data_IF_153487918408
#
_entry.id   IF_153487918408
#
_cell.length_a   1.000
_cell.length_b   1.000
_cell.length_c   1.000
_cell.angle_alpha   90.00
_cell.angle_beta   90.00
_cell.angle_gamma   90.00
#
_symmetry.space_group_name_H-M   'P 1'
#
loop_
_entity.id
_entity.type
_entity.pdbx_description
1 polymer ?
#
# COMPACT_ATOMS: atom_id res chain seq x y z
N UNK A 1 -21.86 -17.39 -4.63
CA UNK A 1 -22.65 -18.58 -4.52
C UNK A 1 -23.80 -18.46 -3.89
N UNK A 2 -24.65 -19.44 -4.07
CA UNK A 2 -26.06 -19.61 -3.38
C UNK A 2 -26.63 -19.81 -1.92
N UNK A 3 -27.94 -18.98 -1.68
CA UNK A 3 -28.21 -19.55 -0.59
C UNK A 3 -27.90 -21.05 -0.13
N UNK A 4 -27.26 -20.96 1.21
CA UNK A 4 -26.96 -22.32 1.77
C UNK A 4 -26.04 -23.50 0.79
N UNK A 5 -25.83 -22.93 -0.15
CA UNK A 5 -24.45 -23.64 -0.87
C UNK A 5 -23.59 -23.13 -0.52
N UNK A 6 -22.14 -24.20 -0.91
CA UNK A 6 -20.98 -23.90 -0.74
C UNK A 6 -20.17 -23.33 -2.12
N UNK A 7 -20.78 -24.32 -3.26
CA UNK A 7 -20.06 -24.17 -4.92
C UNK A 7 -19.98 -22.67 -5.06
N UNK A 8 -19.30 -22.28 -6.02
CA UNK A 8 -19.20 -20.77 -6.82
C UNK A 8 -20.20 -21.19 -7.70
N UNK A 9 -21.03 -20.42 -8.71
CA UNK A 9 -21.54 -19.81 -9.85
C UNK A 9 -20.72 -19.96 -10.53
N UNK A 10 -20.91 -19.98 -11.68
CA UNK A 10 -19.56 -20.68 -12.60
C UNK A 10 -19.51 -18.94 -13.38
N UNK A 11 -18.51 -18.16 -12.62
CA UNK A 11 -18.15 -16.83 -12.45
C UNK A 11 -16.56 -17.10 -13.15
N UNK A 12 -16.71 -15.91 -14.57
CA UNK A 12 -15.44 -16.22 -15.35
C UNK A 12 -15.17 -14.63 -14.64
N UNK A 13 -13.74 -14.65 -13.66
CA UNK A 13 -13.30 -13.86 -13.03
C UNK A 13 -11.84 -13.27 -13.86
N UNK A 14 -12.18 -12.10 -14.13
CA UNK A 14 -11.26 -11.74 -15.32
C UNK A 14 -9.73 -11.84 -14.28
N UNK A 15 -8.37 -11.83 -15.39
CA UNK A 15 -6.53 -12.01 -14.70
C UNK A 15 -6.67 -10.74 -14.12
N UNK A 16 -7.18 -9.82 -14.34
CA UNK A 16 -6.10 -8.49 -13.67
C UNK A 16 -6.96 -8.54 -12.22
N UNK A 17 -8.10 -9.13 -11.61
CA UNK A 17 -8.78 -9.13 -10.09
C UNK A 17 -8.17 -10.59 -9.50
N UNK A 18 -7.84 -11.74 -10.48
CA UNK A 18 -6.32 -12.72 -9.72
C UNK A 18 -5.33 -12.00 -9.59
N UNK A 19 -4.52 -11.23 -10.48
CA UNK A 19 -3.59 -10.92 -10.18
C UNK A 19 -3.32 -9.56 -9.57
N UNK A 20 -3.93 -8.73 -9.20
CA UNK A 20 -4.51 -7.46 -7.55
C UNK A 20 -3.74 -7.57 -6.86
N UNK A 21 -3.90 -6.54 -6.19
CA UNK A 21 -3.44 -5.82 -4.82
C UNK A 21 -4.82 -6.45 -4.07
N UNK A 22 -4.83 -7.16 -3.20
CA UNK A 22 -6.24 -7.58 -2.13
C UNK A 22 -6.09 -6.63 -1.22
N UNK A 23 -6.89 -5.90 -0.67
CA UNK A 23 -7.40 -5.38 0.09
C UNK A 23 -8.32 -5.50 1.39
N UNK A 24 -9.37 -5.83 0.97
CA UNK A 24 -10.27 -6.73 1.88
C UNK A 24 -11.33 -7.75 1.32
N UNK A 25 -11.76 -8.08 1.92
CA UNK A 25 -12.48 -9.51 1.75
C UNK A 25 -13.74 -9.75 2.54
N UNK A 26 -15.02 -9.14 2.05
CA UNK A 26 -16.24 -9.57 2.92
C UNK A 26 -16.91 -10.19 2.93
N UNK A 27 -17.20 -11.34 3.59
CA UNK A 27 -18.10 -12.38 3.48
C UNK A 27 -19.28 -12.14 3.78
N UNK A 28 -20.37 -12.22 2.81
CA UNK A 28 -21.29 -11.55 2.99
C UNK A 28 -22.94 -12.75 3.34
N UNK A 29 -23.29 -13.36 3.99
CA UNK A 29 -24.07 -14.51 4.38
C UNK A 29 -25.53 -13.61 5.33
N UNK A 30 -26.50 -15.15 5.14
CA UNK A 30 -27.72 -14.60 6.28
C UNK A 30 -27.20 -15.68 7.29
N UNK A 31 -27.53 -15.74 8.52
CA UNK A 31 -27.94 -16.67 9.73
C UNK A 31 -29.08 -17.21 10.46
N UNK A 32 -29.36 -18.61 9.53
CA UNK A 32 -30.03 -19.21 10.08
C UNK A 32 -29.30 -20.29 11.30
N UNK A 33 -30.45 -20.14 12.58
CA UNK A 33 -30.53 -20.83 13.82
C UNK A 33 -31.64 -22.08 13.95
N UNK A 34 -31.47 -22.54 12.75
CA UNK A 34 -32.41 -24.43 12.79
C UNK A 34 -31.33 -25.34 13.14
N UNK A 35 -31.67 -26.51 13.90
CA UNK A 35 -31.02 -27.42 14.22
C UNK A 35 -30.65 -28.47 13.30
N UNK A 36 -31.58 -28.45 12.24
CA UNK A 36 -30.99 -29.03 10.99
C UNK A 36 -29.71 -28.53 9.71
N UNK A 37 -29.24 -27.30 10.41
CA UNK A 37 -28.50 -26.84 9.69
C UNK A 37 -26.92 -26.21 10.52
N UNK A 38 -25.63 -26.78 9.77
CA UNK A 38 -24.71 -26.65 10.22
C UNK A 38 -23.87 -25.47 9.45
N UNK A 39 -23.84 -24.14 9.85
CA UNK A 39 -23.74 -23.04 9.35
C UNK A 39 -21.74 -23.05 9.31
N UNK A 40 -21.06 -23.30 10.31
CA UNK A 40 -19.91 -23.60 10.75
C UNK A 40 -19.39 -24.34 9.51
N UNK A 41 -19.82 -25.50 9.18
CA UNK A 41 -19.60 -25.92 8.36
C UNK A 41 -19.73 -25.57 6.69
N UNK A 42 -20.58 -25.03 6.54
CA UNK A 42 -20.89 -24.28 5.44
C UNK A 42 -19.78 -23.01 5.04
N UNK A 43 -19.81 -22.51 5.85
CA UNK A 43 -18.59 -20.84 6.14
C UNK A 43 -17.43 -21.95 6.09
N UNK A 44 -16.71 -22.77 6.37
CA UNK A 44 -15.76 -23.57 6.45
C UNK A 44 -15.53 -23.76 4.61
N UNK A 45 -16.72 -24.85 4.20
CA UNK A 45 -16.58 -25.20 2.64
C UNK A 45 -16.48 -23.67 1.58
N UNK A 46 -17.61 -22.76 1.96
CA UNK A 46 -17.01 -21.44 1.17
C UNK A 46 -16.01 -20.85 0.97
N UNK A 47 -14.94 -20.81 2.56
CA UNK A 47 -13.93 -20.31 2.74
C UNK A 47 -12.68 -21.26 1.50
N UNK A 48 -12.60 -22.20 2.27
CA UNK A 48 -12.08 -23.03 1.58
C UNK A 48 -12.34 -23.61 -0.69
N UNK A 49 -13.55 -22.79 -0.87
CA UNK A 49 -13.41 -22.52 -2.40
C UNK A 49 -13.23 -21.08 -3.19
N UNK A 50 -13.11 -19.95 -2.16
CA UNK A 50 -12.69 -18.91 -1.72
C UNK A 50 -11.37 -19.20 -2.48
N UNK A 51 -10.83 -20.01 -1.52
CA UNK A 51 -8.99 -20.42 -1.93
C UNK A 51 -8.46 -20.48 -2.77
N UNK A 52 -9.30 -21.99 -2.97
CA UNK A 52 -8.94 -22.22 -3.86
C UNK A 52 -8.87 -21.38 -5.31
N UNK A 53 -9.74 -20.48 -5.06
CA UNK A 53 -9.92 -19.54 -6.89
C UNK A 53 -8.55 -18.58 -6.33
N UNK A 54 -8.55 -17.66 -5.10
CA UNK A 54 -7.63 -17.11 -4.68
C UNK A 54 -6.68 -17.67 -3.97
N UNK A 55 -6.04 -18.60 -3.56
CA UNK A 55 -5.19 -18.89 -3.09
C UNK A 55 -3.80 -17.83 -2.29
N UNK A 56 -3.49 -17.05 -2.83
CA UNK A 56 -2.66 -15.69 -2.24
C UNK A 56 -3.23 -15.13 -1.13
N UNK A 57 -4.81 -14.95 -0.68
CA UNK A 57 -5.52 -14.95 0.40
C UNK A 57 -5.33 -15.33 1.93
N UNK A 58 -4.90 -16.79 1.46
CA UNK A 58 -4.50 -17.76 2.41
C UNK A 58 -3.80 -17.46 3.37
N UNK A 59 -2.77 -16.56 3.49
CA UNK A 59 -1.15 -15.94 4.30
C UNK A 59 -1.28 -14.79 4.18
N UNK A 60 -2.11 -14.08 3.43
CA UNK A 60 -2.05 -12.52 3.16
C UNK A 60 -2.71 -11.36 4.44
N UNK A 61 -1.82 -11.56 5.41
CA UNK A 61 -1.77 -10.60 5.98
C UNK A 61 -1.99 -9.05 6.26
N UNK A 62 -2.07 -8.43 5.26
CA UNK A 62 -2.19 -6.95 4.52
C UNK A 62 -3.59 -7.37 4.09
N UNK A 63 -4.49 -7.98 3.86
CA UNK A 63 -5.72 -8.06 3.69
C UNK A 63 -6.84 -8.26 4.75
N UNK A 64 -7.67 -7.11 4.83
CA UNK A 64 -9.02 -7.33 5.72
C UNK A 64 -9.74 -8.31 5.30
N UNK A 65 -10.32 -8.75 6.78
CA UNK A 65 -11.57 -10.01 6.30
C UNK A 65 -12.45 -8.97 7.04
N UNK A 66 -13.70 -9.25 6.86
CA UNK A 66 -15.27 -8.28 7.14
C UNK A 66 -16.21 -9.32 6.89
N UNK A 67 -17.26 -9.44 7.78
CA UNK A 67 -18.35 -9.60 7.76
C UNK A 67 -19.62 -9.31 7.58
N UNK A 68 -20.44 -9.55 6.83
CA UNK A 68 -22.25 -8.49 6.98
C UNK A 68 -22.72 -9.79 7.08
N UNK A 69 -23.71 -10.05 8.06
CA UNK A 69 -24.59 -11.09 8.29
C UNK A 69 -26.43 -10.25 8.15
N UNK A 70 -27.01 -10.80 7.15
CA UNK A 70 -28.57 -10.92 7.64
C UNK A 70 -28.77 -11.66 8.41
N UNK A 71 -29.83 -10.68 9.33
CA UNK A 71 -30.52 -11.85 10.24
C UNK A 71 -31.87 -12.42 9.55
N UNK A 72 -32.08 -13.91 9.30
CA UNK A 72 -32.91 -14.47 8.53
C UNK A 72 -33.66 -15.25 9.13
N UNK A 73 -34.22 -14.90 10.27
CA UNK A 73 -35.00 -15.80 11.65
C UNK A 73 -35.83 -14.76 11.95
N UNK A 74 -37.00 -14.98 10.79
CA UNK A 74 -38.51 -14.85 11.16
C UNK A 74 -39.12 -14.91 9.89
N UNK A 75 -40.47 -15.10 9.59
CA UNK A 75 -41.19 -14.99 8.71
C UNK A 75 -41.85 -13.99 7.90
N UNK A 76 -40.67 -12.96 8.03
CA UNK A 76 -41.00 -11.91 7.82
C UNK A 76 -40.05 -11.15 6.87
N UNK A 77 -39.35 -11.72 6.44
CA UNK A 77 -37.40 -11.14 5.49
C UNK A 77 -37.34 -12.36 4.94
N UNK A 78 -37.69 -12.91 3.66
CA UNK A 78 -36.99 -13.86 2.93
C UNK A 78 -35.69 -13.18 2.29
N UNK A 79 -34.35 -13.96 3.09
CA UNK A 79 -33.31 -13.46 2.35
C UNK A 79 -32.61 -13.72 1.73
N UNK A 80 -33.09 -15.19 1.20
CA UNK A 80 -32.79 -16.08 0.22
C UNK A 80 -32.54 -15.47 -1.55
N UNK A 81 -33.06 -14.19 -1.49
CA UNK A 81 -32.77 -13.21 -3.29
C UNK A 81 -31.98 -12.82 -2.44
N UNK A 82 -31.53 -12.25 -1.17
CA UNK A 82 -29.84 -11.60 -1.20
C UNK A 82 -28.82 -12.23 -1.65
N UNK A 83 -27.39 -11.57 -1.86
CA UNK A 83 -26.12 -11.97 -2.01
C UNK A 83 -25.85 -12.43 -1.22
N UNK A 84 -25.04 -14.38 -1.57
CA UNK A 84 -24.47 -14.13 -0.47
C UNK A 84 -22.82 -15.15 -1.23
N UNK A 85 -21.70 -14.73 -0.36
CA UNK A 85 -20.69 -14.85 -0.84
C UNK A 85 -19.86 -14.34 -0.58
N UNK A 86 -18.68 -13.53 -1.60
CA UNK A 86 -17.20 -12.31 -0.92
C UNK A 86 -17.54 -11.62 -1.94
N UNK A 87 -17.26 -10.36 -1.35
CA UNK A 87 -16.75 -9.57 -2.04
C UNK A 87 -15.49 -9.01 -1.84
N UNK A 88 -14.75 -9.20 -2.55
CA UNK A 88 -13.06 -8.70 -2.90
C UNK A 88 -12.75 -7.41 -3.27
N UNK A 89 -12.39 -6.77 -2.78
CA UNK A 89 -12.01 -5.42 -2.96
C UNK A 89 -10.16 -5.40 -3.40
N UNK A 90 -9.63 -5.03 -4.44
CA UNK A 90 -8.96 -5.25 -4.70
C UNK A 90 -8.16 -3.68 -4.98
N UNK A 91 -7.04 -3.27 -5.65
CA UNK A 91 -6.36 -2.36 -6.96
C UNK A 91 -6.00 -3.48 -8.17
N UNK A 92 -5.85 -2.88 -8.76
CA UNK A 92 -4.81 -3.24 -10.11
C UNK A 92 -3.29 -3.32 -10.03
N UNK A 93 -2.76 -4.17 -10.39
CA UNK A 93 -1.24 -3.63 -10.52
C UNK A 93 -0.97 -2.77 -11.45
N UNK A 94 -0.49 -1.96 -11.29
CA UNK A 94 0.22 -1.06 -12.55
C UNK A 94 0.69 -1.56 -13.77
N UNK A 95 0.32 -1.23 -14.82
CA UNK A 95 0.35 -1.68 -16.05
C UNK A 95 1.22 -0.43 -17.13
N UNK A 96 1.63 -0.41 -17.96
CA UNK A 96 2.52 0.60 -18.86
C UNK A 96 1.34 1.66 -19.31
N UNK A 97 0.07 1.44 -19.22
CA UNK A 97 -0.78 2.03 -20.02
C UNK A 97 -1.75 2.75 -18.69
N UNK A 98 -1.62 2.83 -17.53
CA UNK A 98 -2.11 2.76 -16.62
C UNK A 98 -0.68 4.27 -16.12
N UNK A 99 0.00 3.43 -16.25
CA UNK A 99 1.45 4.47 -15.98
C UNK A 99 1.46 5.24 -17.03
N UNK A 100 1.56 5.65 -18.16
CA UNK A 100 1.39 6.42 -19.35
C UNK A 100 0.27 7.60 -18.56
N UNK A 101 -0.96 6.92 -18.29
CA UNK A 101 -2.05 8.21 -18.11
C UNK A 101 -1.56 8.54 -17.12
N UNK A 102 -1.38 8.07 -15.95
CA UNK A 102 -0.75 8.92 -14.54
C UNK A 102 0.67 9.78 -14.68
N UNK A 103 1.30 9.45 -15.48
CA UNK A 103 2.77 10.69 -15.63
C UNK A 103 1.99 11.61 -16.52
N UNK A 104 0.94 11.54 -17.30
CA UNK A 104 0.57 12.62 -17.71
C UNK A 104 -0.54 13.40 -17.40
N UNK A 105 -1.51 12.63 -15.68
CA UNK A 105 -2.00 13.47 -15.25
C UNK A 105 -0.61 14.41 -14.04
N UNK A 106 0.51 14.16 -13.75
CA UNK A 106 1.11 14.70 -12.89
C UNK A 106 1.93 15.59 -13.45
N UNK A 107 2.34 15.36 -14.80
CA UNK A 107 3.42 15.98 -15.63
C UNK A 107 2.74 16.68 -16.86
N UNK A 108 1.47 16.20 -17.54
CA UNK A 108 0.79 16.77 -18.95
C UNK A 108 0.91 18.43 -18.26
N UNK A 109 0.62 18.96 -20.21
CA UNK A 109 0.08 20.23 -19.95
C UNK A 109 -1.29 20.37 -19.33
N UNK A 110 -1.59 21.54 -18.78
CA UNK A 110 -2.35 21.65 -18.12
C UNK A 110 -3.63 21.69 -19.70
N UNK A 111 -4.71 21.01 -19.54
CA UNK A 111 -5.82 20.54 -20.45
C UNK A 111 -6.02 21.86 -20.70
N UNK A 112 -5.72 22.63 -22.61
CA UNK A 112 -6.14 23.62 -22.84
C UNK A 112 -7.64 23.64 -22.92
N UNK A 113 -8.45 24.49 -22.04
CA UNK A 113 -9.83 25.04 -22.39
C UNK A 113 -10.37 25.00 -23.34
N UNK A 114 -10.93 23.74 -23.94
CA UNK A 114 -11.46 23.58 -24.94
C UNK A 114 -12.58 24.13 -24.25
N UNK A 115 -13.53 24.83 -24.50
CA UNK A 115 -14.96 25.54 -24.10
C UNK A 115 -15.54 24.38 -25.54
N UNK A 116 -15.60 23.21 -24.98
CA UNK A 116 -16.94 22.60 -26.19
C UNK A 116 -17.54 21.67 -25.11
N UNK A 117 -18.82 22.10 -25.30
CA UNK A 117 -20.07 21.40 -24.56
C UNK A 117 -20.05 20.63 -23.70
N UNK A 118 -20.09 20.22 -22.99
CA UNK A 118 -20.78 19.05 -22.20
C UNK A 118 -22.19 18.41 -22.79
N UNK A 119 -22.26 17.47 -23.89
CA UNK A 119 -23.40 16.59 -23.98
C UNK A 119 -23.64 15.69 -22.87
N UNK A 120 -24.49 16.20 -22.19
CA UNK A 120 -24.60 14.93 -21.05
C UNK A 120 -25.42 13.76 -21.97
N UNK A 121 -24.29 12.76 -22.15
CA UNK A 121 -25.13 11.50 -21.97
C UNK A 121 -24.97 10.62 -20.90
N UNK A 122 -25.80 10.33 -20.07
CA UNK A 122 -26.13 9.46 -18.53
C UNK A 122 -26.19 8.31 -19.04
N UNK A 123 -24.73 7.51 -18.22
CA UNK A 123 -24.52 6.08 -18.24
C UNK A 123 -24.74 6.56 -16.79
N UNK A 124 -25.99 5.98 -16.09
CA UNK A 124 -26.14 5.75 -14.83
C UNK A 124 -24.96 4.38 -13.90
N UNK A 125 -24.10 4.83 -13.72
CA UNK A 125 -23.28 3.98 -12.82
C UNK A 125 -23.95 3.91 -11.57
N UNK A 126 -25.28 3.01 -10.93
CA UNK A 126 -25.66 2.70 -9.71
C UNK A 126 -24.53 2.20 -9.03
N UNK A 127 -23.87 2.73 -8.28
CA UNK A 127 -22.79 1.77 -7.40
C UNK A 127 -22.63 3.52 -6.42
N UNK A 128 -23.08 3.10 -5.36
CA UNK A 128 -22.35 3.75 -4.54
C UNK A 128 -20.98 2.98 -4.22
N UNK A 129 -19.94 3.66 -4.58
CA UNK A 129 -18.48 3.52 -4.52
C UNK A 129 -18.72 3.54 -2.86
N UNK A 130 -17.59 2.07 -1.85
CA UNK A 130 -17.70 2.34 -0.95
C UNK A 130 -16.78 3.45 -0.61
N UNK A 131 -16.80 4.98 -0.21
CA UNK A 131 -15.93 5.80 0.36
C UNK A 131 -14.97 5.68 0.66
N UNK A 132 -13.56 5.06 -0.07
CA UNK A 132 -12.47 4.91 -0.06
C UNK A 132 -11.85 6.22 0.67
N UNK A 133 -12.01 6.16 2.09
CA UNK A 133 -10.93 7.20 2.99
C UNK A 133 -9.99 7.67 2.34
N UNK A 134 -10.08 9.14 2.07
CA UNK A 134 -8.72 9.90 0.95
C UNK A 134 -7.65 9.43 2.05
N UNK A 135 -7.10 8.67 1.70
CA UNK A 135 -5.20 8.27 2.05
C UNK A 135 -4.65 9.55 2.16
N UNK A 136 -4.62 9.85 3.20
CA UNK A 136 -3.73 11.41 2.94
C UNK A 136 -2.67 11.20 3.53
N UNK A 137 -1.90 10.05 3.87
CA UNK A 137 -0.82 9.68 4.92
C UNK A 137 0.59 10.60 4.51
N UNK A 138 0.76 10.75 3.77
CA UNK A 138 1.91 11.01 3.44
C UNK A 138 2.17 12.82 3.82
N UNK A 139 0.83 13.62 3.19
CA UNK A 139 0.71 15.03 3.83
C UNK A 139 0.68 14.98 5.23
N UNK A 140 -0.63 14.29 5.84
CA UNK A 140 -1.06 13.97 7.17
C UNK A 140 0.58 14.16 8.46
N UNK A 141 1.62 12.96 7.64
CA UNK A 141 2.49 12.46 8.41
C UNK A 141 3.76 13.93 8.67
N UNK A 142 4.42 14.00 7.24
CA UNK A 142 5.23 15.23 7.20
C UNK A 142 4.65 17.33 7.74
N UNK A 143 3.12 16.82 7.87
CA UNK A 143 2.57 17.83 8.66
C UNK A 143 3.10 18.19 9.78
N UNK A 144 2.57 16.90 10.34
CA UNK A 144 2.80 16.44 12.15
C UNK A 144 4.17 15.88 12.48
N UNK A 145 5.23 15.80 11.66
CA UNK A 145 6.55 15.35 11.99
C UNK A 145 7.68 16.63 11.11
N UNK A 146 6.97 17.99 11.23
CA UNK A 146 7.59 19.15 10.58
C UNK A 146 9.19 19.35 10.98
N UNK A 147 9.14 18.58 12.15
CA UNK A 147 10.64 18.92 12.53
C UNK A 147 11.85 17.85 11.90
N UNK A 148 11.19 17.02 11.57
CA UNK A 148 12.40 16.42 10.97
C UNK A 148 12.99 16.89 9.97
N UNK A 149 14.19 16.71 10.12
CA UNK A 149 15.62 17.24 9.60
C UNK A 149 16.34 16.31 9.08
N UNK A 150 16.10 15.70 7.77
CA UNK A 150 16.48 14.48 7.02
C UNK A 150 16.75 14.76 5.33
N UNK A 151 17.06 13.41 4.99
CA UNK A 151 16.68 13.13 3.10
C UNK A 151 15.11 12.38 3.31
N UNK A 152 14.74 13.12 2.21
CA UNK A 152 13.41 12.49 1.67
C UNK A 152 13.72 11.34 0.76
N UNK A 153 13.24 10.04 1.11
CA UNK A 153 13.70 9.14 0.29
C UNK A 153 12.02 8.83 -0.26
N UNK A 154 11.78 8.77 -1.74
CA UNK A 154 10.84 8.02 -2.04
C UNK A 154 10.72 7.22 -3.03
N UNK A 155 9.40 5.64 -2.86
CA UNK A 155 9.33 5.25 -3.50
C UNK A 155 8.23 5.73 -4.71
N UNK A 156 8.79 5.94 -6.00
CA UNK A 156 8.21 6.38 -7.20
C UNK A 156 7.43 5.45 -8.09
N UNK A 157 7.55 4.10 -7.54
CA UNK A 157 6.95 3.27 -8.60
C UNK A 157 5.54 3.64 -9.00
N UNK A 158 4.66 2.42 -9.90
CA UNK A 158 3.16 3.24 -10.08
C UNK A 158 2.08 3.01 -9.00
N UNK A 159 2.54 1.88 -8.52
CA UNK A 159 1.66 1.65 -7.19
C UNK A 159 1.51 2.88 -6.21
N UNK A 160 2.84 4.14 -6.09
CA UNK A 160 2.44 4.80 -5.25
C UNK A 160 2.74 6.72 -6.24
N UNK A 161 1.93 6.78 -6.92
CA UNK A 161 1.13 7.44 -7.65
C UNK A 161 -0.01 8.33 -7.29
N UNK A 162 -1.01 7.82 -6.51
CA UNK A 162 -1.93 8.94 -5.14
C UNK A 162 -0.68 8.70 -3.92
N UNK A 163 0.15 8.56 -3.71
CA UNK A 163 0.58 9.01 -2.59
C UNK A 163 1.87 9.87 -3.07
N UNK A 164 2.57 9.81 -4.59
CA UNK A 164 3.27 10.97 -4.86
C UNK A 164 3.00 12.37 -5.51
N UNK A 165 1.46 12.53 -5.19
CA UNK A 165 0.86 13.37 -5.46
C UNK A 165 0.30 14.06 -4.08
N UNK A 166 0.41 13.72 -3.31
CA UNK A 166 0.55 14.25 -1.82
C UNK A 166 1.64 14.70 -1.62
N UNK A 167 2.98 13.57 -1.93
CA UNK A 167 4.13 14.83 -1.74
C UNK A 167 4.10 15.87 -2.66
N UNK A 168 3.73 15.99 -3.53
CA UNK A 168 4.01 17.45 -4.21
C UNK A 168 2.83 18.37 -3.58
N UNK A 169 1.97 18.06 -3.46
CA UNK A 169 0.86 18.90 -3.16
C UNK A 169 1.11 19.39 -1.72
N UNK A 170 1.93 18.84 -0.46
CA UNK A 170 2.89 19.26 0.72
C UNK A 170 3.63 20.01 0.12
N UNK A 171 4.90 19.73 -0.83
CA UNK A 171 5.67 20.53 -0.88
C UNK A 171 5.50 22.03 -2.16
N UNK A 172 4.27 21.95 -2.28
CA UNK A 172 3.78 22.78 -3.68
C UNK A 172 3.16 23.98 -2.64
N UNK A 173 2.78 23.67 -1.55
CA UNK A 173 1.64 24.34 -1.23
C UNK A 173 3.13 25.15 0.46
N UNK A 174 4.11 24.59 0.40
CA UNK A 174 5.18 24.86 1.20
C UNK A 174 5.56 26.00 0.25
N UNK A 175 5.48 26.71 -1.22
CA UNK A 175 6.62 27.36 -1.68
C UNK A 175 6.97 28.81 -1.48
N UNK A 176 6.07 29.01 -0.25
CA UNK A 176 6.37 30.50 0.80
C UNK A 176 8.04 29.84 1.31
N UNK A 177 8.33 28.76 1.64
CA UNK A 177 9.37 28.42 2.44
C UNK A 177 10.46 27.61 1.53
N UNK A 178 11.59 27.84 1.63
CA UNK A 178 13.02 27.10 0.66
C UNK A 178 12.73 25.63 1.34
N UNK A 179 12.29 25.13 -0.08
CA UNK A 179 12.86 23.58 0.56
C UNK A 179 14.06 23.22 0.09
N UNK A 180 15.00 23.35 1.17
CA UNK A 180 16.42 22.82 1.17
C UNK A 180 16.50 21.59 1.78
N UNK A 181 16.28 20.28 1.01
CA UNK A 181 16.61 19.35 1.97
C UNK A 181 16.92 18.43 0.44
N UNK A 182 17.85 17.42 0.55
CA UNK A 182 17.96 15.87 0.07
C UNK A 182 16.39 15.50 -0.62
N UNK A 183 16.68 14.96 -1.73
CA UNK A 183 15.74 14.23 -2.29
C UNK A 183 16.58 12.96 -3.21
N UNK A 184 15.68 11.52 -2.68
CA UNK A 184 16.22 10.27 -3.03
C UNK A 184 15.45 9.59 -3.85
N UNK A 185 15.16 9.21 -4.96
CA UNK A 185 13.90 9.07 -5.20
C UNK A 185 14.13 7.17 -6.34
N UNK A 186 13.75 6.48 -5.86
CA UNK A 186 13.53 5.40 -6.97
C UNK A 186 12.87 4.83 -7.54
N UNK A 187 12.55 3.98 -8.67
CA UNK A 187 11.36 3.46 -9.46
C UNK A 187 11.65 1.63 -9.47
N UNK A 188 12.77 0.94 -8.87
CA UNK A 188 12.99 -0.41 -8.89
C UNK A 188 13.68 -0.97 -10.37
N UNK A 189 14.58 0.15 -10.55
CA UNK A 189 15.48 -0.67 -11.67
C UNK A 189 15.45 0.38 -13.14
N UNK A 190 15.13 1.14 -13.42
CA UNK A 190 14.60 1.79 -14.97
C UNK A 190 14.17 0.44 -15.59
N UNK A 191 13.05 0.26 -15.34
CA UNK A 191 11.93 -1.14 -15.99
C UNK A 191 13.23 -2.26 -16.49
N UNK A 192 14.29 -2.07 -15.76
CA UNK A 192 15.08 -3.74 -15.73
C UNK A 192 14.21 -4.65 -15.40
N UNK A 193 14.12 -5.70 -16.88
CA UNK A 193 13.48 -6.89 -16.65
C UNK A 193 13.72 -7.42 -15.66
N UNK A 194 12.49 -8.03 -14.33
CA UNK A 194 12.23 -8.44 -13.09
C UNK A 194 13.92 -9.77 -13.29
N UNK A 195 13.87 -10.68 -13.95
CA UNK A 195 14.66 -11.54 -13.72
C UNK A 195 16.44 -11.51 -13.60
N UNK A 196 17.11 -9.91 -14.25
CA UNK A 196 17.78 -9.47 -14.05
C UNK A 196 18.22 -8.42 -13.19
N UNK A 197 16.69 -8.24 -12.35
CA UNK A 197 17.65 -7.09 -10.88
C UNK A 197 18.37 -7.87 -10.27
N UNK A 198 19.22 -7.50 -9.41
CA UNK A 198 20.45 -7.90 -8.66
C UNK A 198 20.66 -7.30 -7.28
N UNK A 199 20.19 -7.30 -6.53
CA UNK A 199 20.33 -6.64 -5.19
C UNK A 199 22.00 -6.16 -5.28
N UNK A 200 22.01 -4.59 -4.66
CA UNK A 200 22.55 -3.59 -4.42
C UNK A 200 23.25 -2.99 -5.62
N UNK A 201 22.70 -3.61 -7.27
CA UNK A 201 22.30 -2.96 -8.18
C UNK A 201 21.21 -3.11 -9.13
N UNK A 202 20.50 -2.47 -8.86
CA UNK A 202 19.00 -2.76 -9.29
C UNK A 202 18.82 -1.35 -10.44
N UNK A 203 19.47 -0.54 -9.41
CA UNK A 203 19.43 0.91 -10.44
C UNK A 203 18.19 1.88 -10.11
N UNK A 204 17.75 2.58 -10.99
CA UNK A 204 16.67 3.55 -10.61
C UNK A 204 16.62 4.23 -10.12
N UNK A 205 17.76 5.11 -9.17
CA UNK A 205 18.02 5.72 -8.20
C UNK A 205 18.20 7.00 -8.75
N UNK A 206 17.90 8.35 -8.24
CA UNK A 206 17.78 9.52 -8.77
C UNK A 206 17.70 10.50 -7.70
N UNK A 207 18.67 12.03 -7.25
CA UNK A 207 18.67 12.35 -6.27
C UNK A 207 19.22 13.75 -6.44
N UNK A 208 18.81 14.44 -5.73
CA UNK A 208 19.50 15.86 -5.48
C UNK A 208 19.08 16.63 -4.38
N UNK A 209 19.95 17.69 -4.20
CA UNK A 209 19.53 19.05 -3.02
C UNK A 209 18.75 19.93 -3.45
N UNK A 210 17.26 19.78 -3.50
CA UNK A 210 16.73 20.73 -3.65
C UNK A 210 16.50 21.96 -3.17
N UNK A 211 16.26 23.01 -4.19
CA UNK A 211 16.05 24.33 -3.51
C UNK A 211 14.53 25.04 -3.18
N UNK A 212 13.98 24.69 -5.00
CA UNK A 212 12.74 25.26 -4.92
C UNK A 212 11.34 23.70 -5.61
N UNK A 213 10.44 24.31 -5.83
CA UNK A 213 9.51 22.93 -6.09
C UNK A 213 9.73 22.85 -7.49
N UNK A 214 10.35 23.22 -8.31
CA UNK A 214 10.34 23.18 -9.69
C UNK A 214 11.34 22.15 -9.79
N UNK A 215 12.68 21.85 -8.88
CA UNK A 215 13.58 20.95 -8.98
C UNK A 215 12.73 19.85 -8.87
N UNK A 216 12.14 19.62 -7.44
CA UNK A 216 10.91 18.37 -7.04
C UNK A 216 10.50 17.91 -7.99
N UNK A 217 9.66 18.71 -9.18
CA UNK A 217 9.04 18.21 -10.10
C UNK A 217 9.90 17.36 -11.20
N UNK A 218 10.80 18.06 -11.84
CA UNK A 218 11.99 17.20 -12.51
C UNK A 218 12.51 16.12 -12.15
N UNK A 219 12.87 16.08 -10.52
CA UNK A 219 13.48 14.46 -10.19
C UNK A 219 12.56 13.71 -10.19
N UNK A 220 11.58 13.81 -9.97
CA UNK A 220 10.33 12.91 -9.81
C UNK A 220 10.14 12.66 -11.54
N UNK A 221 10.00 13.40 -12.14
CA UNK A 221 9.49 13.49 -13.82
C UNK A 221 10.66 11.87 -14.34
N UNK A 222 12.17 12.58 -13.68
CA UNK A 222 13.26 11.94 -14.42
C UNK A 222 12.87 10.26 -13.63
N UNK A 223 12.80 10.21 -12.42
CA UNK A 223 12.53 8.76 -11.71
C UNK A 223 11.31 8.32 -12.34
N UNK A 224 10.39 8.74 -12.41
CA UNK A 224 8.83 7.98 -13.28
C UNK A 224 8.92 7.39 -14.60
N UNK A 225 10.18 8.60 -15.27
CA UNK A 225 9.83 7.92 -17.07
C UNK A 225 11.02 6.89 -16.79
N UNK A 226 12.03 6.58 -15.96
CA UNK A 226 12.54 5.55 -15.93
C UNK A 226 12.38 4.07 -15.49
N UNK A 227 10.72 4.44 -15.12
CA UNK A 227 10.15 2.84 -15.21
C UNK A 227 9.21 3.25 -13.84
N UNK A 228 8.27 2.39 -13.80
CA UNK A 228 7.00 1.95 -12.67
C UNK A 228 7.11 0.62 -11.61
N UNK A 229 8.12 -0.41 -12.13
CA UNK A 229 8.34 -1.13 -10.76
C UNK A 229 8.20 -2.63 -12.20
N UNK A 230 8.08 -3.43 -11.14
CA UNK A 230 7.81 -5.04 -11.97
C UNK A 230 7.28 -6.13 -11.17
N UNK A 231 8.13 -6.95 -10.70
CA UNK A 231 8.23 -8.26 -9.70
C UNK A 231 7.71 -7.99 -8.76
N UNK A 232 7.06 -6.61 -8.02
CA UNK A 232 6.82 -6.51 -6.53
C UNK A 232 7.54 -6.13 -5.08
N UNK A 233 9.03 -6.77 -5.41
CA UNK A 233 9.83 -6.55 -4.76
C UNK A 233 10.50 -5.12 -5.24
N UNK A 234 11.11 -4.61 -4.06
CA UNK A 234 11.66 -2.98 -4.46
C UNK A 234 13.03 -2.55 -3.98
N UNK A 235 13.45 -1.71 -4.25
CA UNK A 235 15.01 -1.11 -4.10
C UNK A 235 15.21 -0.06 -2.90
N UNK A 236 14.53 -0.18 -2.10
CA UNK A 236 14.16 0.92 -0.95
C UNK A 236 15.57 1.11 -0.24
N UNK A 237 16.02 -0.21 -0.11
CA UNK A 237 17.57 -0.19 0.91
C UNK A 237 18.48 0.48 0.06
N UNK A 238 18.94 0.25 -1.40
CA UNK A 238 19.84 0.58 -2.03
C UNK A 238 19.70 2.48 -1.81
N UNK A 239 17.84 2.86 -2.39
CA UNK A 239 17.74 4.02 -2.17
C UNK A 239 18.49 5.01 -0.96
N UNK A 240 17.96 4.07 0.41
CA UNK A 240 18.52 4.64 1.66
C UNK A 240 20.33 4.63 2.15
N UNK A 241 20.85 3.53 1.28
CA UNK A 241 22.17 3.62 1.16
C UNK A 241 22.64 4.79 0.04
N UNK A 242 22.49 5.28 -0.70
CA UNK A 242 22.26 6.60 -1.61
C UNK A 242 22.03 7.93 -0.51
N UNK A 243 20.75 7.74 0.10
CA UNK A 243 20.08 8.73 0.50
C UNK A 243 21.27 9.13 2.19
N UNK A 244 22.05 8.21 2.67
CA UNK A 244 22.82 8.62 3.95
C UNK A 244 24.22 9.31 3.10
N UNK A 245 24.72 8.71 2.11
CA UNK A 245 25.76 8.77 0.91
C UNK A 245 26.06 10.41 0.70
N UNK A 246 25.22 10.74 -0.19
CA UNK A 246 24.60 12.64 -0.37
C UNK A 246 24.22 12.96 0.27
N UNK A 247 23.78 12.76 1.44
CA UNK A 247 23.68 13.28 2.79
C UNK A 247 24.47 13.65 4.04
N UNK A 248 25.13 13.58 4.39
CA UNK A 248 26.18 12.52 5.27
C UNK A 248 25.64 13.65 6.79
N UNK A 249 25.28 15.07 6.76
CA UNK A 249 25.36 15.58 7.56
C UNK A 249 23.74 15.76 8.21
N UNK A 250 22.77 14.84 7.38
CA UNK A 250 21.34 14.57 7.58
C UNK A 250 21.24 14.00 8.73
N UNK A 251 20.54 13.90 10.07
CA UNK A 251 20.23 13.42 11.39
C UNK A 251 19.38 11.99 11.08
N UNK A 252 18.52 11.63 9.92
CA UNK A 252 17.67 10.89 9.61
C UNK A 252 17.32 10.66 8.19
N UNK A 253 16.73 9.84 7.80
CA UNK A 253 16.54 9.45 6.46
C UNK A 253 14.95 9.19 6.60
N UNK A 254 13.76 9.77 5.61
CA UNK A 254 12.26 9.89 5.56
C UNK A 254 11.95 9.11 4.46
N UNK A 255 11.80 7.73 4.65
CA UNK A 255 11.15 6.58 3.47
C UNK A 255 10.07 7.12 3.35
N UNK A 256 9.57 7.14 2.28
CA UNK A 256 8.07 7.18 2.08
C UNK A 256 8.19 5.76 1.07
N UNK A 257 7.26 4.61 1.18
CA UNK A 257 7.31 3.68 0.78
C UNK A 257 5.62 3.00 0.65
N UNK A 258 5.39 1.84 -0.15
CA UNK A 258 4.47 1.12 -0.69
C UNK A 258 4.42 -0.17 0.34
N UNK A 259 3.21 -0.12 1.39
CA UNK A 259 2.81 -1.43 2.21
C UNK A 259 2.84 -2.43 1.92
N UNK A 260 2.40 -2.61 0.49
CA UNK A 260 2.37 -4.27 -0.02
C UNK A 260 3.39 -4.29 -1.13
N UNK A 261 4.85 -3.53 -1.12
CA UNK A 261 5.66 -4.14 -1.82
C UNK A 261 6.99 -4.99 -0.49
N UNK A 262 7.40 -6.27 -0.87
CA UNK A 262 8.66 -5.96 0.30
C UNK A 262 10.38 -5.61 -0.03
N UNK A 263 10.83 -6.04 0.20
CA UNK A 263 12.04 -5.10 0.43
C UNK A 263 13.02 -6.11 -0.21
N UNK A 264 13.24 -5.71 -1.85
CA UNK A 264 14.08 -6.56 -2.65
C UNK A 264 15.71 -6.45 -2.05
N UNK A 265 15.79 -5.62 -1.53
CA UNK A 265 17.51 -5.77 -0.91
C UNK A 265 17.44 -5.50 0.44
N UNK A 266 16.31 -6.21 1.29
CA UNK A 266 16.15 -6.52 2.91
C UNK A 266 17.84 -6.52 3.20
N UNK A 267 18.56 -7.49 2.39
CA UNK A 267 19.83 -8.29 3.24
C UNK A 267 20.96 -7.13 3.57
N UNK A 268 20.87 -5.62 2.75
CA UNK A 268 21.34 -4.70 2.65
C UNK A 268 21.39 -3.84 4.06
N UNK A 269 20.23 -4.14 4.55
CA UNK A 269 19.86 -3.23 5.77
C UNK A 269 20.92 -2.96 6.68
N UNK A 270 21.54 -3.81 7.43
CA UNK A 270 22.72 -3.56 8.15
C UNK A 270 23.75 -2.66 7.64
N UNK A 271 23.77 -1.68 6.12
CA UNK A 271 24.65 -1.18 6.17
C UNK A 271 24.42 0.42 6.15
N UNK A 272 23.14 0.95 6.72
CA UNK A 272 22.20 2.12 7.32
C UNK A 272 22.37 2.33 8.46
N UNK A 273 23.60 3.59 8.38
CA UNK A 273 23.84 4.34 10.02
C UNK A 273 22.85 4.83 10.86
N UNK A 274 22.12 5.52 9.68
CA UNK A 274 21.03 6.70 10.09
C UNK A 274 19.60 6.40 10.24
N UNK A 275 19.08 6.48 11.59
CA UNK A 275 17.48 6.20 11.61
C UNK A 275 16.78 6.42 10.30
N UNK A 276 16.05 5.83 10.31
CA UNK A 276 14.86 5.83 9.31
C UNK A 276 13.39 5.70 9.32
N UNK A 277 13.05 7.14 9.38
CA UNK A 277 11.51 7.06 9.33
C UNK A 277 10.64 6.78 8.60
N UNK A 278 10.18 5.93 8.68
CA UNK A 278 9.22 5.30 7.26
C UNK A 278 8.02 5.81 7.48
N UNK A 279 7.39 6.30 6.68
CA UNK A 279 5.69 6.92 6.33
C UNK A 279 5.20 5.53 5.44
N UNK A 280 4.79 4.95 5.69
CA UNK A 280 4.45 3.59 5.15
C UNK A 280 2.88 3.83 4.47
N UNK A 281 2.56 3.62 3.15
CA UNK A 281 1.31 3.64 2.48
C UNK A 281 0.70 2.73 2.23
N UNK A 282 -0.60 2.85 2.52
CA UNK A 282 -1.97 1.96 2.38
C UNK A 282 -1.78 0.85 3.31
N UNK A 283 -1.59 1.30 4.57
CA UNK A 283 -1.46 0.31 5.78
C UNK A 283 -2.77 0.06 6.34
N UNK A 284 -3.64 0.23 6.08
CA UNK A 284 -4.95 0.26 6.59
C UNK A 284 -5.81 -1.05 7.15
N UNK A 285 -5.00 -2.19 6.56
CA UNK A 285 -5.22 -3.59 6.68
C UNK A 285 -4.30 -4.45 7.55
N UNK A 286 -3.20 -3.48 7.41
CA UNK A 286 -2.09 -4.39 8.21
C UNK A 286 -1.06 -3.80 7.90
N UNK A 287 0.00 -4.07 8.28
CA UNK A 287 1.63 -3.90 7.85
C UNK A 287 2.92 -4.67 7.15
N UNK A 288 3.55 -4.47 6.46
CA UNK A 288 4.83 -5.77 5.76
C UNK A 288 5.57 -5.60 7.08
N UNK A 289 5.77 -5.92 7.82
CA UNK A 289 6.83 -6.51 8.98
C UNK A 289 8.22 -6.43 8.16
N UNK A 290 8.47 -5.96 7.32
CA UNK A 290 10.29 -5.50 6.57
C UNK A 290 10.32 -4.34 7.45
N UNK A 291 9.21 -3.31 6.98
CA UNK A 291 9.53 -1.71 7.68
C UNK A 291 9.54 -1.94 9.46
N UNK A 292 9.11 -2.56 9.83
CA UNK A 292 9.42 -2.75 11.37
C UNK A 292 10.62 -3.24 11.38
N UNK A 293 10.76 -4.29 10.82
CA UNK A 293 12.39 -4.73 11.30
C UNK A 293 13.50 -3.80 10.45
N UNK A 294 13.22 -2.79 9.56
CA UNK A 294 13.91 -1.53 9.20
C UNK A 294 14.21 -0.52 10.07
N UNK A 295 13.24 -0.04 10.73
CA UNK A 295 12.82 1.19 11.61
C UNK A 295 13.36 0.98 12.95
N UNK A 296 13.14 -0.92 12.98
CA UNK A 296 13.90 -1.29 14.91
C UNK A 296 15.69 -1.13 14.60
N UNK A 297 15.99 -2.12 13.32
CA UNK A 297 17.47 -1.45 13.21
C UNK A 297 18.16 -0.76 13.45
N UNK A 298 17.66 0.49 12.69
CA UNK A 298 17.94 1.85 12.17
C UNK A 298 17.89 2.43 13.41
N UNK A 299 16.94 2.19 14.79
CA UNK A 299 16.76 3.49 15.35
C UNK A 299 15.53 4.29 15.29
N UNK A 300 15.24 4.00 14.01
CA UNK A 300 13.88 4.77 13.06
C UNK A 300 12.71 4.27 14.08
N UNK A 301 11.54 4.64 13.03
CA UNK A 301 10.25 4.22 13.58
C UNK A 301 9.23 4.49 12.40
N UNK A 302 7.84 3.72 12.55
CA UNK A 302 6.88 3.62 11.42
C UNK A 302 5.86 4.53 11.73
N UNK A 303 5.12 5.26 10.91
CA UNK A 303 4.38 5.85 10.87
C UNK A 303 2.84 5.82 10.04
N UNK A 304 1.77 5.75 10.34
CA UNK A 304 0.16 5.39 9.71
C UNK A 304 -0.39 7.12 9.50
N UNK A 305 -1.55 6.64 8.59
CA UNK A 305 -1.81 8.02 9.01
C UNK A 305 -2.72 8.75 10.28
N UNK A 306 -2.86 7.82 11.29
CA UNK A 306 -2.67 8.00 12.55
C UNK A 306 -2.03 7.90 13.61
N UNK A 307 -1.61 6.91 13.68
CA UNK A 307 -0.51 6.59 14.38
C UNK A 307 1.15 5.74 14.26
N UNK A 308 1.72 6.34 15.45
CA UNK A 308 3.06 6.29 15.54
C UNK A 308 3.61 5.50 15.89
N UNK A 309 4.68 4.78 15.83
CA UNK A 309 5.56 3.21 16.21
C UNK A 309 7.50 3.88 16.44
N UNK A 310 7.35 4.57 17.47
CA UNK A 310 8.78 4.82 18.09
C UNK A 310 9.19 4.25 18.94
N UNK A 311 10.33 4.16 19.15
CA UNK A 311 11.61 2.89 19.83
C UNK A 311 11.23 1.85 19.50
N UNK A 312 11.03 1.23 18.66
CA UNK A 312 11.67 -0.75 17.95
C UNK A 312 12.37 -1.20 18.27
N UNK A 313 13.50 0.04 18.92
CA UNK A 313 14.65 -0.62 19.78
C UNK A 313 15.07 -1.54 21.09
N UNK A 314 13.62 -1.17 21.58
CA UNK A 314 13.81 -1.52 23.05
C UNK A 314 12.97 -2.49 23.35
N UNK A 315 12.56 -2.69 22.20
CA UNK A 315 11.47 -4.25 22.29
C UNK A 315 12.54 -5.59 22.38
N UNK A 316 12.29 -6.58 23.22
CA UNK A 316 12.13 -7.84 23.84
C UNK A 316 11.97 -8.38 23.01
N UNK A 317 12.43 -9.77 22.58
CA UNK A 317 12.10 -11.56 21.88
C UNK A 317 11.02 -11.14 23.27
N UNK A 318 9.77 -11.77 22.11
CA UNK A 318 8.75 -12.04 22.39
C UNK A 318 7.66 -11.24 22.84
N UNK A 319 8.12 -10.18 23.02
CA UNK A 319 7.37 -8.76 23.03
C UNK A 319 6.25 -8.18 21.85
N UNK A 320 5.18 -7.99 22.45
CA UNK A 320 4.53 -7.37 21.29
C UNK A 320 3.82 -5.97 20.80
N UNK A 321 3.39 -5.59 19.77
CA UNK A 321 2.98 -4.07 19.75
C UNK A 321 1.87 -4.45 18.77
N UNK A 322 0.97 -3.61 18.71
CA UNK A 322 -0.29 -2.66 18.29
C UNK A 322 -0.57 -1.63 17.26
N UNK A 323 -0.56 -2.07 16.42
CA UNK A 323 -1.00 -0.58 15.05
C UNK A 323 -1.85 -1.04 14.40
N UNK A 324 -2.90 0.06 14.32
CA UNK A 324 -4.02 -0.21 13.31
C UNK A 324 -4.91 -1.41 14.07
N UNK A 325 -5.02 -1.75 15.16
CA UNK A 325 -5.76 -3.10 15.68
C UNK A 325 -5.09 -4.08 15.14
N UNK A 326 -3.72 -3.79 15.16
CA UNK A 326 -3.16 -5.50 14.39
C UNK A 326 -2.27 -5.59 15.62
N UNK A 327 -1.83 -6.69 16.03
CA UNK A 327 -0.56 -7.13 16.76
C UNK A 327 0.28 -7.98 15.99
N UNK A 328 1.43 -7.41 16.33
CA UNK A 328 2.89 -8.07 16.23
C UNK A 328 3.71 -8.66 16.79
N UNK A 329 4.61 -9.21 16.75
CA UNK A 329 5.41 -10.01 17.96
C UNK A 329 6.75 -10.01 17.21
N UNK A 330 7.55 -9.25 18.14
CA UNK A 330 8.87 -10.01 17.77
C UNK A 330 9.28 -11.08 18.17
N UNK A 331 9.61 -11.80 17.27
CA UNK A 331 10.65 -13.27 17.32
C UNK A 331 11.56 -13.57 16.49
N UNK A 332 12.44 -13.86 17.20
CA UNK A 332 14.28 -14.19 16.26
C UNK A 332 15.09 -12.91 15.86
N UNK A 333 14.61 -11.55 16.12
CA UNK A 333 14.50 -10.26 16.33
C UNK A 333 14.13 -9.95 14.68
N UNK A 334 13.04 -10.45 14.53
CA UNK A 334 11.75 -10.23 13.07
C UNK A 334 10.43 -9.70 13.42
N UNK A 335 9.73 -8.87 13.37
CA UNK A 335 8.46 -8.86 13.58
C UNK A 335 7.45 -9.90 12.62
N UNK A 336 6.53 -10.28 13.49
CA UNK A 336 5.62 -11.31 12.72
C UNK A 336 4.21 -10.86 13.35
N UNK A 337 3.58 -10.93 12.04
CA UNK A 337 2.02 -10.97 12.93
C UNK A 337 1.55 -11.82 13.34
N UNK A 338 0.54 -11.17 14.27
CA UNK A 338 -0.09 -12.43 15.16
C UNK A 338 -1.19 -12.60 14.87
N UNK A 339 -1.86 -13.61 14.06
CA UNK A 339 -3.48 -13.56 13.82
C UNK A 339 -4.02 -13.79 14.84
N UNK A 340 -5.21 -13.25 14.96
CA UNK A 340 -6.64 -13.33 15.94
C UNK A 340 -6.89 -14.33 15.41
N UNK A 341 -7.37 -15.50 16.25
CA UNK A 341 -7.61 -16.90 15.69
C UNK A 341 -9.22 -17.03 15.64
#
# INVERSE_FOLDING_TARGET
>A
MDFMKSKTKNVKIPTEVKEGIFITVTYIHSICKTSAYDQLRLDQERKKELLRIFPKLDKNTLVEWKETKYDSCGEKENTSDKFHGFAIHYRPKPSEETWKKEKDILFGKKPERSVESRSESCVAESGTSPQFQKDEIVSKVLERKKEWDGAIVGDLTGSMFPYTQQLFLYFKLQTLKKIEKFFVFFNDGDNTPDGKKVVGKTGGIYFQKLKVYEELEKLAKATISGGYGGDGPENDIEALIKAQEVCPDCKELILIADNFSTMRDYSLMGKIQKPVRVVLCGSYAGINTEYLDLARNTKGSVHTIEEDLENLMELNEGQTIELNKKKYVLEKGRFKPIRSI
#
